data_IF_380635603531
#
_entry.id   IF_380635603531
#
_cell.length_a   1.000
_cell.length_b   1.000
_cell.length_c   1.000
_cell.angle_alpha   90.00
_cell.angle_beta   90.00
_cell.angle_gamma   90.00
#
_symmetry.space_group_name_H-M   'P 1'
#
loop_
_entity.id
_entity.type
_entity.pdbx_description
1 polymer ?
#
# COMPACT_ATOMS: atom_id res chain seq x y z
N UNK A 1 -1.69 -0.90 14.02
CA UNK A 1 -0.29 -0.24 12.94
C UNK A 1 -0.84 0.70 12.25
N UNK A 2 0.09 1.87 12.76
CA UNK A 2 0.28 2.81 11.73
C UNK A 2 1.33 2.80 10.27
N UNK A 3 0.23 3.25 8.94
CA UNK A 3 1.46 3.13 7.95
C UNK A 3 1.18 4.92 7.20
N UNK A 4 2.44 5.28 7.57
CA UNK A 4 3.04 6.41 6.83
C UNK A 4 3.48 6.69 5.25
N UNK A 5 3.59 7.82 4.61
CA UNK A 5 3.71 7.75 3.48
C UNK A 5 3.91 9.56 3.45
N UNK A 6 4.99 9.57 2.54
CA UNK A 6 5.12 11.51 2.33
C UNK A 6 3.88 11.64 1.58
N UNK A 7 3.41 13.16 2.12
CA UNK A 7 2.42 14.10 1.54
C UNK A 7 2.58 14.11 -0.19
N UNK A 8 3.61 14.59 -0.54
CA UNK A 8 4.78 14.21 -1.72
C UNK A 8 4.61 13.08 -3.09
N UNK A 9 4.30 11.90 -2.16
CA UNK A 9 4.47 10.77 -2.77
C UNK A 9 3.18 10.52 -3.88
N UNK A 10 1.94 11.39 -4.02
CA UNK A 10 1.08 10.92 -4.98
C UNK A 10 -0.02 10.03 -4.48
N UNK A 11 0.36 9.64 -3.16
CA UNK A 11 -0.90 8.68 -2.84
C UNK A 11 -1.37 9.72 -1.71
N UNK A 12 -2.56 8.99 -1.68
CA UNK A 12 -3.32 10.41 -0.62
C UNK A 12 -3.90 8.96 0.28
N UNK A 13 -4.51 9.48 1.29
CA UNK A 13 -5.12 8.77 2.57
C UNK A 13 -6.34 8.29 1.97
N UNK A 14 -7.46 8.52 1.15
CA UNK A 14 -8.24 8.35 0.45
C UNK A 14 -8.13 7.18 -0.65
N UNK A 15 -7.01 7.15 -1.14
CA UNK A 15 -6.79 6.25 -2.15
C UNK A 15 -6.30 5.03 -1.55
N UNK A 16 -5.41 5.24 -0.30
CA UNK A 16 -4.65 4.06 0.25
C UNK A 16 -6.32 3.53 0.97
N UNK A 17 -6.94 4.18 1.98
CA UNK A 17 -8.27 3.66 2.19
C UNK A 17 -9.16 3.11 1.12
N UNK A 18 -9.33 3.44 0.27
CA UNK A 18 -10.12 2.72 -1.07
C UNK A 18 -9.61 1.38 -1.07
N UNK A 19 -8.17 1.30 -1.29
CA UNK A 19 -7.58 0.26 -2.14
C UNK A 19 -7.38 -1.26 -0.58
N UNK A 20 -7.52 -0.33 0.59
CA UNK A 20 -7.69 -1.43 1.56
C UNK A 20 -8.98 -1.78 2.14
N UNK A 21 -10.07 -0.81 1.97
CA UNK A 21 -11.37 -1.29 2.08
C UNK A 21 -11.73 -2.20 1.15
N UNK A 22 -11.37 -1.89 0.20
CA UNK A 22 -11.70 -3.27 -1.07
C UNK A 22 -11.56 -4.46 -1.02
N UNK A 23 -10.62 -4.79 -0.30
CA UNK A 23 -9.64 -6.26 0.10
C UNK A 23 -10.34 -6.52 1.49
N UNK A 24 -11.35 -5.89 2.15
CA UNK A 24 -11.84 -6.05 3.42
C UNK A 24 -11.03 -5.76 5.06
N UNK A 25 -9.82 -5.13 4.68
CA UNK A 25 -9.20 -4.32 5.70
C UNK A 25 -9.71 -2.66 5.81
N UNK A 26 -9.89 -2.92 7.40
CA UNK A 26 -10.47 -1.91 8.14
C UNK A 26 -9.50 -0.98 8.25
N UNK A 27 -9.56 0.57 7.82
CA UNK A 27 -8.89 1.81 7.93
C UNK A 27 -9.70 2.84 8.68
N UNK A 28 -8.76 3.62 9.68
CA UNK A 28 -9.29 4.21 10.62
C UNK A 28 -7.61 5.33 10.59
N UNK A 29 -7.93 6.38 11.95
CA UNK A 29 -7.10 7.48 12.03
C UNK A 29 -6.83 8.17 11.02
N UNK A 30 -7.14 7.90 10.38
CA UNK A 30 -6.61 8.44 8.43
C UNK A 30 -5.92 10.28 8.92
N UNK A 31 -4.98 10.74 8.78
CA UNK A 31 -4.74 11.96 8.67
C UNK A 31 -3.04 12.26 8.19
N UNK A 32 -3.11 13.75 8.29
CA UNK A 32 -1.94 14.79 7.61
C UNK A 32 -1.10 15.47 8.86
N UNK A 33 0.13 15.11 8.88
CA UNK A 33 1.55 16.29 9.69
C UNK A 33 2.24 16.04 9.52
N UNK A 34 3.11 16.99 9.49
CA UNK A 34 4.47 17.43 9.55
C UNK A 34 4.90 16.57 7.49
N UNK A 35 4.37 17.19 7.22
CA UNK A 35 4.31 16.02 5.18
C UNK A 35 4.28 15.00 5.19
N UNK A 36 3.59 14.30 6.05
CA UNK A 36 3.31 12.93 6.33
C UNK A 36 1.59 12.74 6.12
N UNK A 37 1.42 11.63 5.17
CA UNK A 37 -0.07 11.47 5.08
C UNK A 37 -0.17 9.86 5.91
N UNK A 38 -0.59 9.57 6.63
CA UNK A 38 -0.88 8.66 8.19
C UNK A 38 -2.19 7.58 8.19
N UNK A 39 -2.29 6.65 8.58
CA UNK A 39 -3.56 6.06 8.58
C UNK A 39 -3.47 4.24 9.72
N UNK A 40 -4.28 4.00 10.45
CA UNK A 40 -4.39 2.60 11.04
C UNK A 40 -5.23 2.02 10.77
N UNK A 41 -4.59 0.82 10.89
CA UNK A 41 -5.16 -0.24 10.42
C UNK A 41 -5.54 -1.55 11.82
N UNK A 42 -6.20 -2.76 12.23
CA UNK A 42 -5.81 -3.39 13.02
C UNK A 42 -4.77 -4.13 12.85
N UNK A 43 -4.21 -4.78 14.21
CA UNK A 43 -2.39 -5.33 13.86
C UNK A 43 -3.07 -6.95 13.06
N UNK A 44 -3.59 -7.18 13.50
CA UNK A 44 -4.45 -8.82 12.60
C UNK A 44 -4.41 -8.68 11.07
N UNK A 45 -4.58 -7.71 10.42
CA UNK A 45 -4.79 -7.36 9.18
C UNK A 45 -3.29 -6.19 8.60
N UNK A 46 -2.39 -6.25 9.56
CA UNK A 46 -1.61 -5.20 9.24
C UNK A 46 -0.47 -5.99 8.55
N UNK A 47 -0.37 -6.99 8.12
CA UNK A 47 1.09 -7.68 7.59
C UNK A 47 -0.18 -7.83 5.88
N UNK A 48 -1.42 -8.17 5.67
CA UNK A 48 -2.09 -8.62 4.74
C UNK A 48 -2.09 -6.75 4.17
N UNK A 49 -2.38 -5.64 4.63
CA UNK A 49 -2.53 -4.27 4.38
C UNK A 49 -1.14 -4.13 3.92
N UNK A 50 0.00 -4.34 4.80
CA UNK A 50 1.26 -3.78 4.06
C UNK A 50 1.23 -4.73 2.44
N UNK A 51 1.25 -5.70 2.55
CA UNK A 51 1.34 -6.39 1.63
C UNK A 51 0.73 -5.63 0.58
N UNK A 52 -0.85 -5.63 0.45
CA UNK A 52 -1.38 -4.67 -0.59
C UNK A 52 -1.12 -3.33 -0.76
N UNK A 53 -0.63 -2.45 0.01
CA UNK A 53 0.06 -1.23 -0.17
C UNK A 53 1.22 -1.22 -1.38
N UNK A 54 1.98 -2.11 -1.00
CA UNK A 54 3.56 -2.96 -1.16
C UNK A 54 3.38 -3.17 -2.95
N UNK A 55 2.70 -3.86 -3.11
CA UNK A 55 2.22 -4.76 -4.22
C UNK A 55 1.66 -3.42 -5.17
N UNK A 56 0.64 -2.31 -4.35
CA UNK A 56 0.05 -1.44 -5.19
C UNK A 56 1.25 -0.04 -6.21
N UNK A 57 2.37 -0.21 -5.40
CA UNK A 57 2.76 0.17 -5.19
C UNK A 57 3.17 1.77 -4.47
N UNK A 58 2.64 1.32 -3.51
CA UNK A 58 2.71 2.42 -2.45
C UNK A 58 4.24 3.10 -1.61
N UNK A 59 4.48 3.84 -1.34
CA UNK A 59 6.17 4.24 -0.64
C UNK A 59 6.07 4.42 0.55
N UNK A 60 5.93 3.23 1.43
CA UNK A 60 5.48 3.33 2.82
C UNK A 60 6.48 3.77 2.90
N UNK A 61 6.71 4.40 4.34
CA UNK A 61 8.25 5.70 4.67
C UNK A 61 8.05 4.11 6.20
N UNK A 62 9.28 4.63 6.86
CA UNK A 62 9.62 3.83 8.34
C UNK A 62 9.49 2.08 8.15
N UNK A 63 9.46 1.55 9.51
CA UNK A 63 10.09 0.18 9.63
C UNK A 63 8.44 -0.57 8.63
N UNK A 64 8.83 -1.95 8.23
CA UNK A 64 7.76 -2.70 7.66
C UNK A 64 7.37 -3.17 9.30
N UNK A 65 5.94 -4.06 8.92
CA UNK A 65 5.26 -4.55 10.03
C UNK A 65 5.79 -6.06 9.74
N UNK A 66 5.83 -6.27 8.64
CA UNK A 66 6.43 -8.22 8.41
C UNK A 66 7.53 -8.04 7.23
N UNK A 67 8.71 -8.86 7.93
CA UNK A 67 9.32 -9.04 7.22
C UNK A 67 9.90 -9.81 5.72
N UNK A 68 8.21 -10.94 6.06
CA UNK A 68 8.00 -11.53 4.63
C UNK A 68 7.24 -10.91 3.38
N UNK A 69 7.39 -9.17 3.84
CA UNK A 69 7.16 -8.30 3.08
C UNK A 69 8.07 -7.22 2.55
N UNK A 70 9.36 -7.64 2.61
CA UNK A 70 10.51 -6.98 2.50
C UNK A 70 10.75 -7.24 1.14
N UNK A 71 10.78 -8.61 0.32
CA UNK A 71 10.76 -8.27 -1.25
C UNK A 71 10.03 -7.44 -1.85
N UNK A 72 8.79 -7.07 -1.16
CA UNK A 72 8.20 -5.70 -2.43
C UNK A 72 8.69 -4.50 -2.24
N UNK A 73 9.30 -4.23 -1.05
CA UNK A 73 10.19 -3.04 -0.77
C UNK A 73 10.45 -2.62 -1.77
N UNK A 74 10.37 -1.56 -2.52
CA UNK A 74 11.43 -0.71 -3.46
C UNK A 74 10.90 -1.21 -4.88
N UNK A 75 10.24 -2.44 -4.76
CA UNK A 75 9.06 -2.95 -6.37
C UNK A 75 8.75 -1.69 -7.39
N UNK A 76 8.00 -0.69 -6.02
CA UNK A 76 7.67 0.58 -7.01
C UNK A 76 7.93 0.90 -8.52
N UNK A 77 9.20 0.96 -8.69
CA UNK A 77 9.61 1.09 -10.20
C UNK A 77 9.41 -0.19 -10.67
N UNK A 78 9.23 -1.01 -10.60
CA UNK A 78 9.36 -2.16 -11.27
C UNK A 78 7.68 -2.54 -11.69
N UNK A 79 6.79 -1.87 -10.63
CA UNK A 79 5.56 -2.22 -10.88
C UNK A 79 5.11 -0.98 -11.78
N UNK A 80 5.66 -0.11 -12.06
CA UNK A 80 5.41 0.75 -12.91
C UNK A 80 5.53 0.53 -14.60
N UNK A 81 6.40 -0.44 -14.71
CA UNK A 81 6.35 -1.33 -16.16
C UNK A 81 5.04 -2.31 -15.97
N UNK A 82 5.14 -2.78 -14.99
CA UNK A 82 3.91 -3.64 -14.57
C UNK A 82 2.59 -3.47 -14.72
N UNK A 83 2.44 -2.09 -13.93
CA UNK A 83 1.17 -1.30 -14.44
C UNK A 83 0.83 -0.47 -16.15
N UNK A 84 2.41 -0.74 -16.42
CA UNK A 84 2.03 -0.42 -18.09
C UNK A 84 1.45 -1.80 -19.19
N UNK A 85 2.08 -2.10 -20.19
CA UNK A 85 0.88 -2.81 -20.94
C UNK A 85 1.11 -4.23 -20.73
N UNK A 86 2.26 -5.13 -20.34
CA UNK A 86 2.32 -6.35 -19.87
C UNK A 86 1.61 -6.61 -18.36
N UNK A 87 2.12 -5.42 -17.74
CA UNK A 87 1.88 -5.62 -16.04
C UNK A 87 0.57 -5.62 -16.22
N UNK A 88 -0.79 -4.63 -16.48
CA UNK A 88 -1.51 -4.35 -16.43
C UNK A 88 -2.30 -5.84 -16.53
N UNK A 89 -1.94 -6.75 -17.39
CA UNK A 89 -2.91 -8.06 -17.00
C UNK A 89 -2.34 -8.66 -16.36
N UNK A 90 -1.74 -9.11 -15.97
CA UNK A 90 -0.51 -9.41 -14.59
C UNK A 90 -1.91 -8.61 -13.51
N UNK A 91 -1.47 -7.51 -13.29
CA UNK A 91 -2.61 -6.47 -12.17
C UNK A 91 -4.08 -7.47 -12.38
N UNK A 92 -4.60 -7.38 -13.37
CA UNK A 92 -5.98 -7.82 -13.94
C UNK A 92 -6.27 -9.07 -12.97
N UNK A 93 -5.19 -9.74 -13.67
CA UNK A 93 -5.35 -11.49 -13.47
C UNK A 93 -5.10 -11.98 -11.79
N UNK A 94 -4.19 -10.98 -11.31
CA UNK A 94 -4.45 -11.29 -10.02
C UNK A 94 -5.26 -10.61 -8.95
N UNK A 95 -6.33 -10.10 -9.59
CA UNK A 95 -7.53 -9.24 -9.22
C UNK A 95 -8.68 -10.84 -9.08
N UNK A 96 -8.45 -11.34 -9.86
CA UNK A 96 -9.36 -12.39 -10.53
C UNK A 96 -9.21 -13.64 -10.18
N UNK A 97 -7.87 -13.84 -9.66
CA UNK A 97 -7.45 -15.27 -9.45
C UNK A 97 -7.36 -15.23 -7.87
#
# INVERSE_FOLDING_TARGET
WTFYLDLDSGWTGARCEKLLKSKGVKVYGRCIAKGDVFFQVPTKQAEWAEYLLLRAGAPLKYALFSERNRKYVGAAGQQRDWLGLGGLLDFLSSLWG
#
